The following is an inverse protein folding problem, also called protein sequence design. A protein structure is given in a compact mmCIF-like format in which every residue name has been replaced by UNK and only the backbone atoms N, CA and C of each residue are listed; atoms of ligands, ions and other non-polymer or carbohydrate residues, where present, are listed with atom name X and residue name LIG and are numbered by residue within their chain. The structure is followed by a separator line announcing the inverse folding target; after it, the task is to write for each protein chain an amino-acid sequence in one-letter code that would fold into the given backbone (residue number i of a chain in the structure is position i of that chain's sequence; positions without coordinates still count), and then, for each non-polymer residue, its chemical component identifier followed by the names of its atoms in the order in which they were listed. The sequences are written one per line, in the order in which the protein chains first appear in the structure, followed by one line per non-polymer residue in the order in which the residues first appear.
data_IF_066004072821
#
_entry.id   IF_066004072821
#
_cell.length_a   1.000
_cell.length_b   1.000
_cell.length_c   1.000
_cell.angle_alpha   90.00
_cell.angle_beta   90.00
_cell.angle_gamma   90.00
#
_symmetry.space_group_name_H-M   'P 1'
#
loop_
_entity.id
_entity.type
_entity.pdbx_description
1 polymer ?
#
# COMPACT_ATOMS: atom_id res chain seq x y z
N UNK A 1 11.51 5.56 20.28
CA UNK A 1 12.21 5.70 19.15
C UNK A 1 11.90 4.40 18.25
N UNK A 2 11.23 5.12 17.07
CA UNK A 2 11.13 3.40 16.22
C UNK A 2 12.02 3.39 15.69
N UNK A 3 12.61 2.00 15.55
CA UNK A 3 13.73 1.00 14.78
C UNK A 3 13.64 1.61 13.24
N UNK A 4 14.39 2.51 12.52
CA UNK A 4 14.27 2.49 11.07
C UNK A 4 14.85 1.09 10.21
N UNK A 5 14.30 1.19 8.80
CA UNK A 5 14.63 0.07 7.90
C UNK A 5 15.82 -0.51 7.88
N UNK A 6 16.86 0.34 7.61
CA UNK A 6 18.10 0.06 7.63
C UNK A 6 18.70 -0.51 9.38
N UNK A 7 18.13 -0.43 10.06
CA UNK A 7 18.46 -0.31 11.82
C UNK A 7 17.98 -2.14 12.03
N UNK A 8 17.35 -2.07 11.69
CA UNK A 8 16.58 -3.40 11.58
C UNK A 8 16.93 -4.44 10.38
N UNK A 9 17.46 -4.10 9.60
CA UNK A 9 18.51 -4.72 8.43
C UNK A 9 19.68 -5.20 9.08
N UNK A 10 20.18 -3.94 9.17
CA UNK A 10 21.59 -4.40 9.62
C UNK A 10 21.56 -5.46 10.79
N UNK A 11 20.81 -5.34 11.77
CA UNK A 11 20.67 -6.87 12.76
C UNK A 11 19.97 -7.70 12.35
N UNK A 12 19.02 -8.03 11.24
CA UNK A 12 19.24 -9.08 10.79
C UNK A 12 20.21 -9.66 9.99
N UNK A 13 21.17 -8.82 9.05
CA UNK A 13 22.31 -9.61 8.73
C UNK A 13 23.23 -10.55 9.81
N UNK A 14 23.55 -9.24 10.85
CA UNK A 14 24.56 -9.87 11.61
C UNK A 14 24.05 -10.77 12.56
N UNK A 15 22.91 -10.73 12.22
CA UNK A 15 22.28 -12.40 13.14
C UNK A 15 22.46 -13.14 11.96
N UNK A 16 22.36 -13.46 10.68
CA UNK A 16 22.91 -14.30 9.66
C UNK A 16 24.20 -14.13 9.42
N UNK A 17 24.68 -13.49 9.89
CA UNK A 17 26.42 -13.93 9.88
C UNK A 17 26.85 -14.75 11.08
N UNK A 18 26.08 -14.63 12.02
CA UNK A 18 26.19 -15.43 13.36
C UNK A 18 26.10 -16.79 12.93
N UNK A 19 25.09 -16.73 11.97
CA UNK A 19 24.45 -18.22 11.63
C UNK A 19 25.40 -19.02 10.51
N UNK A 20 26.26 -18.59 10.41
CA UNK A 20 27.43 -18.70 9.04
C UNK A 20 28.81 -19.96 10.19
N UNK A 21 28.49 -19.65 11.34
CA UNK A 21 29.15 -20.12 12.01
C UNK A 21 28.96 -22.43 12.05
N UNK A 22 30.21 -22.59 11.41
CA UNK A 22 30.05 -24.27 11.05
C UNK A 22 29.47 -24.94 11.80
N UNK A 23 29.57 -24.68 13.49
CA UNK A 23 28.48 -25.37 14.35
C UNK A 23 27.09 -25.18 14.37
N UNK A 24 27.35 -24.05 13.96
CA UNK A 24 25.68 -23.68 13.41
C UNK A 24 24.89 -23.60 12.14
N UNK A 25 25.46 -23.83 11.38
CA UNK A 25 24.91 -24.15 9.95
C UNK A 25 23.64 -25.44 10.00
N UNK A 26 23.89 -26.50 10.65
CA UNK A 26 23.12 -27.24 10.43
C UNK A 26 21.51 -26.39 11.05
N UNK A 27 21.79 -25.72 12.43
CA UNK A 27 20.47 -25.35 12.50
C UNK A 27 19.82 -23.99 11.77
N UNK A 28 20.78 -23.31 10.84
CA UNK A 28 20.38 -21.66 10.08
C UNK A 28 19.48 -22.18 9.62
N UNK A 29 18.72 -23.26 9.07
CA UNK A 29 17.28 -23.45 8.29
C UNK A 29 16.31 -23.29 9.61
N UNK A 30 16.46 -23.65 10.46
CA UNK A 30 15.69 -24.19 11.96
C UNK A 30 15.08 -22.72 12.02
N UNK A 31 16.62 -21.54 12.48
CA UNK A 31 17.00 -20.28 13.04
C UNK A 31 15.78 -19.38 12.06
N UNK A 32 16.20 -19.17 10.80
CA UNK A 32 15.40 -18.38 9.74
C UNK A 32 14.46 -18.86 10.06
N UNK A 33 13.87 -19.77 9.94
CA UNK A 33 12.60 -20.21 9.77
C UNK A 33 11.78 -19.78 11.13
N UNK A 34 12.57 -19.91 12.30
CA UNK A 34 11.97 -19.00 13.59
C UNK A 34 11.84 -18.05 13.72
N UNK A 35 12.51 -17.22 12.43
CA UNK A 35 12.79 -16.01 12.78
C UNK A 35 11.69 -14.74 12.12
N UNK A 36 11.34 -15.80 10.48
CA UNK A 36 10.36 -15.38 9.81
C UNK A 36 8.99 -15.84 10.58
N UNK A 37 9.03 -17.21 11.64
CA UNK A 37 7.85 -17.44 11.97
C UNK A 37 7.36 -16.35 12.84
N UNK A 38 8.30 -15.66 13.91
CA UNK A 38 8.43 -14.98 14.89
C UNK A 38 7.96 -13.38 14.52
N UNK A 39 8.97 -13.18 13.39
CA UNK A 39 8.09 -11.70 12.64
C UNK A 39 7.43 -11.69 12.11
N UNK A 40 6.54 -12.73 11.59
CA UNK A 40 5.48 -12.79 10.82
C UNK A 40 4.36 -12.98 12.49
N UNK A 41 4.23 -13.55 13.22
CA UNK A 41 3.79 -13.76 14.44
C UNK A 41 3.53 -12.31 15.23
N UNK A 42 4.75 -11.49 15.23
CA UNK A 42 4.63 -9.94 16.05
C UNK A 42 4.42 -9.01 14.75
N UNK A 43 4.09 -9.26 13.66
CA UNK A 43 3.00 -8.40 12.55
C UNK A 43 1.99 -8.51 12.64
N UNK A 44 1.38 -10.31 13.22
CA UNK A 44 0.25 -10.47 13.52
C UNK A 44 -0.28 -9.78 15.13
N UNK A 45 0.37 -9.31 15.59
CA UNK A 45 -0.64 -8.94 16.65
C UNK A 45 -0.29 -7.51 16.51
N UNK A 46 -1.71 -6.87 17.26
CA UNK A 46 -2.23 -5.47 17.28
C UNK A 46 -1.50 -4.35 18.14
N UNK A 47 -0.73 -4.73 19.00
CA UNK A 47 0.09 -3.53 20.09
C UNK A 47 1.41 -3.01 19.41
N UNK A 48 1.66 -2.99 17.52
CA UNK A 48 2.58 -2.80 16.89
C UNK A 48 2.27 -1.98 16.07
N UNK A 49 2.91 -0.08 16.13
CA UNK A 49 2.45 1.24 15.60
C UNK A 49 2.54 0.28 13.71
N UNK A 50 1.99 0.93 12.75
CA UNK A 50 1.82 1.08 11.40
C UNK A 50 3.15 1.21 10.58
N UNK A 51 3.98 1.81 11.09
CA UNK A 51 5.81 2.56 10.48
C UNK A 51 5.77 1.45 11.17
N UNK A 52 6.08 0.58 12.14
CA UNK A 52 6.61 -0.48 12.62
C UNK A 52 6.48 -1.39 11.87
N UNK A 53 5.53 -1.97 11.54
CA UNK A 53 5.15 -3.00 10.62
C UNK A 53 5.47 -2.98 9.11
N UNK A 54 5.61 -1.45 8.85
CA UNK A 54 5.90 -1.32 7.54
C UNK A 54 7.72 -1.48 6.64
N UNK A 55 8.16 -1.07 7.94
CA UNK A 55 9.97 -1.49 8.34
C UNK A 55 10.41 -2.69 8.26
N UNK A 56 9.40 -3.57 9.30
CA UNK A 56 9.34 -5.30 9.50
C UNK A 56 9.29 -5.54 8.10
N UNK A 57 8.35 -5.22 7.51
CA UNK A 57 7.58 -5.64 5.65
C UNK A 57 8.88 -6.05 5.18
N UNK A 58 9.31 -4.36 5.00
CA UNK A 58 10.22 -4.19 4.31
C UNK A 58 11.47 -4.58 4.04
N UNK A 59 11.77 -4.99 5.79
CA UNK A 59 12.76 -5.58 6.57
C UNK A 59 13.16 -7.44 5.62
N UNK A 60 11.90 -7.73 6.01
CA UNK A 60 11.92 -9.25 5.35
C UNK A 60 11.56 -9.45 4.58
N UNK A 61 11.03 -8.69 3.23
CA UNK A 61 11.11 -8.72 2.37
C UNK A 61 12.46 -8.79 1.41
N UNK A 62 13.19 -7.51 2.14
CA UNK A 62 14.54 -7.09 1.10
C UNK A 62 15.63 -8.36 1.48
N UNK A 63 15.31 -8.68 2.84
CA UNK A 63 16.52 -10.17 3.25
C UNK A 63 15.88 -10.87 2.39
N UNK A 64 15.05 -11.49 2.65
CA UNK A 64 14.51 -12.88 1.44
C UNK A 64 14.46 -12.53 -0.02
N UNK A 65 14.73 -11.64 -0.28
CA UNK A 65 15.22 -10.70 -1.66
C UNK A 65 16.31 -11.08 -2.23
N UNK A 66 17.60 -10.43 -0.93
CA UNK A 66 19.02 -10.97 -1.41
C UNK A 66 19.54 -12.18 -0.77
N UNK A 67 19.01 -13.15 -0.10
CA UNK A 67 19.09 -14.77 0.11
C UNK A 67 19.45 -15.44 -1.26
N UNK A 68 20.62 -15.62 -1.53
CA UNK A 68 20.71 -16.84 -2.43
C UNK A 68 19.98 -17.84 -2.39
N UNK A 69 19.53 -18.10 -4.03
CA UNK A 69 18.82 -19.55 -3.27
C UNK A 69 19.66 -20.58 -3.49
N UNK A 70 19.36 -20.98 -2.04
CA UNK A 70 20.33 -22.29 -1.67
C UNK A 70 18.89 -23.31 -1.21
N UNK A 71 18.44 -24.07 -2.02
CA UNK A 71 17.35 -25.37 -1.79
C UNK A 71 17.85 -26.20 -0.34
N UNK A 72 19.22 -25.91 -0.12
CA UNK A 72 19.07 -26.73 1.62
C UNK A 72 18.41 -25.66 2.87
N UNK A 73 18.13 -24.59 2.57
CA UNK A 73 18.05 -23.51 3.92
C UNK A 73 16.79 -22.97 3.42
N UNK A 74 15.96 -22.67 2.07
CA UNK A 74 14.79 -22.19 1.73
C UNK A 74 14.76 -22.76 0.00
N UNK A 75 13.35 -22.97 0.28
CA UNK A 75 12.86 -23.21 -1.31
C UNK A 75 12.55 -22.14 -1.78
N UNK A 76 12.56 -21.74 -3.51
CA UNK A 76 12.33 -20.35 -4.17
C UNK A 76 10.80 -20.31 -3.66
N UNK A 77 9.78 -21.53 -4.09
CA UNK A 77 8.33 -21.21 -4.04
C UNK A 77 8.15 -20.93 -2.19
N UNK A 78 8.80 -21.11 -1.18
CA UNK A 78 8.26 -21.08 0.26
C UNK A 78 8.86 -19.59 0.43
N UNK A 79 10.05 -19.03 -0.21
CA UNK A 79 10.37 -17.77 -0.14
C UNK A 79 9.25 -16.92 -0.78
N UNK A 80 8.98 -17.17 -1.94
CA UNK A 80 8.30 -15.92 -2.65
C UNK A 80 6.93 -15.87 -1.75
N UNK A 81 5.74 -17.10 -1.59
CA UNK A 81 5.01 -17.09 -0.48
C UNK A 81 5.12 -16.33 0.78
N UNK A 82 5.83 -16.48 1.67
CA UNK A 82 6.60 -15.72 2.92
C UNK A 82 6.47 -13.96 2.26
N UNK A 83 7.29 -13.76 0.63
CA UNK A 83 7.03 -12.39 0.42
C UNK A 83 5.26 -11.47 0.29
N UNK A 84 5.01 -13.32 -0.27
CA UNK A 84 3.13 -12.26 -0.85
C UNK A 84 2.23 -12.33 0.49
N UNK A 85 2.97 -13.34 1.57
CA UNK A 85 1.91 -13.08 3.08
C UNK A 85 2.43 -11.85 3.81
N UNK A 86 3.44 -11.22 3.58
CA UNK A 86 4.38 -10.04 4.52
C UNK A 86 3.83 -8.65 4.20
N UNK A 87 3.62 -8.89 2.39
CA UNK A 87 3.05 -7.70 1.79
C UNK A 87 1.58 -7.75 1.67
N UNK A 88 0.62 -8.78 1.38
CA UNK A 88 -0.58 -9.09 1.78
C UNK A 88 -1.07 -8.13 3.08
N UNK A 89 -0.62 -8.50 4.13
CA UNK A 89 -1.18 -8.58 5.49
C UNK A 89 -0.81 -6.65 5.46
N UNK A 90 0.51 -6.36 5.41
CA UNK A 90 0.88 -4.84 5.80
C UNK A 90 -0.19 -4.02 4.76
N UNK A 91 -0.41 -4.58 3.69
CA UNK A 91 -1.25 -3.61 2.80
C UNK A 91 -2.84 -3.77 3.47
N UNK A 92 -3.55 -4.92 3.51
CA UNK A 92 -4.44 -5.00 3.89
C UNK A 92 -4.68 -4.43 5.74
N UNK A 93 -3.67 -4.12 6.47
CA UNK A 93 -4.30 -3.39 7.92
C UNK A 93 -4.15 -2.06 7.26
N UNK A 94 -3.53 -1.33 6.39
CA UNK A 94 -3.31 0.26 5.94
C UNK A 94 -4.88 0.34 5.44
N UNK A 95 -4.97 -0.47 4.68
CA UNK A 95 -6.27 -0.34 3.89
C UNK A 95 -7.51 -0.91 4.74
N UNK A 96 -7.74 -1.11 5.51
CA UNK A 96 -8.36 -0.95 6.90
C UNK A 96 -8.82 0.55 7.26
N UNK A 97 -7.68 1.13 7.67
CA UNK A 97 -7.62 2.38 8.35
C UNK A 97 -7.99 3.42 7.34
N UNK A 98 -7.48 3.20 5.98
CA UNK A 98 -8.06 4.30 4.93
C UNK A 98 -9.62 3.92 4.70
N UNK A 99 -10.16 2.82 5.05
CA UNK A 99 -11.35 2.00 4.54
C UNK A 99 -12.35 3.56 5.93
N UNK A 100 -11.34 2.80 6.91
CA UNK A 100 -12.43 4.28 8.44
C UNK A 100 -11.90 5.51 8.10
N UNK A 101 -11.25 6.49 7.31
CA UNK A 101 -11.48 7.53 6.90
C UNK A 101 -12.21 7.85 6.12
N UNK A 102 -12.17 7.24 5.13
CA UNK A 102 -13.54 7.46 3.66
C UNK A 102 -15.08 7.21 4.88
N UNK A 103 -15.32 6.44 5.91
CA UNK A 103 -16.57 6.18 7.03
C UNK A 103 -16.66 7.44 7.47
N UNK A 104 -15.75 7.76 8.41
CA UNK A 104 -15.71 8.78 9.54
C UNK A 104 -15.62 10.21 8.63
N UNK A 105 -15.50 10.25 7.47
CA UNK A 105 -15.58 11.79 6.66
C UNK A 105 -16.40 12.13 5.80
N UNK A 106 -16.90 10.68 4.92
CA UNK A 106 -17.51 11.38 3.76
C UNK A 106 -19.63 10.82 4.18
N UNK A 107 -19.61 11.94 4.20
CA UNK A 107 -21.34 12.08 4.76
C UNK A 107 -22.55 12.42 3.59
N UNK A 108 -22.12 12.09 2.34
CA UNK A 108 -22.62 12.99 1.20
C UNK A 108 -23.15 11.59 0.50
N UNK A 109 -23.93 12.06 -1.19
CA UNK A 109 -23.78 11.28 -1.78
C UNK A 109 -23.54 11.27 -3.36
N UNK A 110 -22.82 10.90 -4.19
CA UNK A 110 -22.25 11.43 -5.83
C UNK A 110 -23.79 11.52 -6.88
N UNK A 111 -24.92 10.90 -6.11
CA UNK A 111 -25.83 10.95 -7.28
C UNK A 111 -27.00 11.95 -7.39
N UNK A 112 -26.45 13.20 -6.66
CA UNK A 112 -27.06 14.39 -7.24
C UNK A 112 -26.31 15.12 -8.43
N UNK A 113 -27.64 15.73 -8.63
CA UNK A 113 -26.89 16.86 -10.20
C UNK A 113 -26.89 18.10 -9.79
N UNK A 114 -26.00 18.00 -8.70
CA UNK A 114 -25.18 19.86 -8.33
C UNK A 114 -24.63 20.06 -8.90
N UNK A 115 -23.93 21.33 -8.55
CA UNK A 115 -22.57 22.11 -8.74
C UNK A 115 -22.41 21.35 -7.73
N UNK A 116 -20.84 21.64 -7.65
CA UNK A 116 -19.80 20.78 -6.64
C UNK A 116 -17.95 21.61 -6.98
N UNK A 117 -17.67 21.34 -5.83
CA UNK A 117 -16.23 22.08 -5.66
C UNK A 117 -15.30 21.74 -6.37
N UNK A 118 -14.19 22.05 -6.96
CA UNK A 118 -13.15 21.86 -7.46
C UNK A 118 -11.96 21.47 -6.79
N UNK A 119 -12.35 21.38 -5.61
CA UNK A 119 -11.35 20.68 -4.51
C UNK A 119 -11.45 19.37 -3.94
N UNK A 120 -10.34 19.03 -4.01
CA UNK A 120 -10.24 17.45 -3.18
C UNK A 120 -10.95 17.58 -1.69
N UNK A 121 -11.87 16.25 -1.87
CA UNK A 121 -12.68 16.28 -0.13
C UNK A 121 -11.57 15.98 0.76
N UNK A 122 -12.02 16.06 2.07
CA UNK A 122 -11.34 15.54 3.05
C UNK A 122 -11.00 14.02 3.75
N UNK A 123 -11.42 13.44 2.71
CA UNK A 123 -11.41 11.84 3.37
C UNK A 123 -10.19 11.82 2.25
N UNK A 124 -10.15 11.91 0.67
CA UNK A 124 -9.13 11.96 -0.28
C UNK A 124 -7.76 12.60 -0.07
N UNK A 125 -7.78 14.08 1.31
CA UNK A 125 -7.21 14.81 1.48
C UNK A 125 -5.84 14.16 2.84
N UNK A 126 -6.79 13.26 3.77
CA UNK A 126 -6.91 12.73 4.77
C UNK A 126 -5.99 11.10 3.99
N UNK A 127 -6.67 10.36 3.24
CA UNK A 127 -5.45 9.52 3.19
C UNK A 127 -4.26 9.58 2.46
N UNK A 128 -4.09 10.80 1.52
CA UNK A 128 -2.50 11.11 1.24
C UNK A 128 -1.31 11.24 2.21
N UNK A 129 -2.63 11.85 3.73
CA UNK A 129 -1.63 12.27 4.52
C UNK A 129 -1.16 10.98 5.14
N UNK A 130 -2.07 10.13 5.63
CA UNK A 130 -1.92 8.44 5.78
C UNK A 130 -1.27 8.07 5.37
N UNK A 131 -1.27 7.77 3.47
CA UNK A 131 -0.02 7.20 3.15
C UNK A 131 0.94 7.88 3.17
N UNK A 132 1.47 9.36 2.98
CA UNK A 132 2.75 9.72 3.21
C UNK A 132 3.14 9.20 4.49
N UNK A 133 2.51 9.18 5.90
CA UNK A 133 3.07 8.88 7.12
C UNK A 133 3.39 7.65 6.85
N UNK A 134 2.83 6.49 6.31
CA UNK A 134 2.86 4.99 6.19
C UNK A 134 4.15 4.68 5.55
N UNK A 135 4.86 5.24 4.41
CA UNK A 135 5.58 5.42 3.86
C UNK A 135 6.88 6.11 4.61
N UNK A 136 6.41 6.56 5.30
CA UNK A 136 7.91 7.62 6.24
C UNK A 136 8.08 8.65 5.34
N UNK A 137 7.74 9.20 3.98
CA UNK A 137 8.43 10.39 3.20
C UNK A 137 9.07 11.33 3.79
N UNK A 138 8.74 11.69 5.17
CA UNK A 138 9.61 12.75 6.07
C UNK A 138 11.13 12.22 6.32
N UNK A 139 11.25 11.03 6.59
CA UNK A 139 12.07 9.99 6.94
C UNK A 139 13.06 9.40 5.98
N UNK A 140 12.62 9.62 4.70
CA UNK A 140 13.84 9.11 3.58
C UNK A 140 14.60 9.88 3.00
N UNK A 141 15.96 9.23 3.11
CA UNK A 141 17.39 10.52 2.74
C UNK A 141 17.87 10.05 1.76
N UNK A 142 17.72 8.86 1.26
CA UNK A 142 18.03 7.86 0.50
C UNK A 142 17.88 7.10 -1.34
N UNK A 143 17.93 7.81 -2.38
CA UNK A 143 17.24 7.91 -3.13
C UNK A 143 17.33 6.14 -4.18
N UNK A 144 18.55 5.88 -3.69
CA UNK A 144 18.94 4.35 -3.74
C UNK A 144 18.97 3.74 -2.58
N UNK A 145 18.42 2.95 -2.09
CA UNK A 145 18.02 1.98 -1.26
C UNK A 145 17.83 0.82 -1.50
N UNK A 146 18.17 -0.23 -1.03
CA UNK A 146 17.80 -1.84 -1.21
C UNK A 146 16.20 -1.98 -0.46
N UNK A 147 16.11 -0.93 -0.07
CA UNK A 147 14.41 -1.36 0.22
C UNK A 147 13.98 -0.49 -1.18
N UNK A 148 13.92 0.20 -1.96
CA UNK A 148 12.86 0.71 -3.09
C UNK A 148 12.08 0.14 -3.69
N UNK A 149 12.79 -1.46 -4.09
CA UNK A 149 11.53 -2.54 -4.70
C UNK A 149 11.02 -2.80 -3.91
N UNK A 150 11.39 -2.95 -2.43
CA UNK A 150 10.13 -3.57 -1.66
C UNK A 150 9.09 -2.76 -1.69
N UNK A 151 9.45 -1.51 -1.04
CA UNK A 151 8.43 -0.01 -1.02
C UNK A 151 7.66 0.05 -2.06
N UNK A 152 7.99 -0.17 -3.50
CA UNK A 152 7.55 -0.24 -4.62
C UNK A 152 6.12 -1.44 -4.67
N UNK A 153 6.78 -2.49 -4.16
CA UNK A 153 5.55 -3.87 -4.23
C UNK A 153 4.85 -3.48 -3.28
N UNK A 154 5.14 -2.98 -1.86
CA UNK A 154 3.79 -2.77 -0.80
C UNK A 154 3.05 -1.60 -1.36
N UNK A 155 3.28 -0.15 -2.40
CA UNK A 155 3.11 0.88 -2.72
C UNK A 155 2.00 0.51 -3.78
N UNK A 156 2.58 -0.31 -4.50
CA UNK A 156 1.32 -0.99 -5.75
C UNK A 156 0.27 -2.15 -4.88
N UNK A 157 0.89 -2.62 -4.25
CA UNK A 157 -0.59 -3.75 -3.44
C UNK A 157 -1.29 -2.38 -2.74
N UNK A 158 -1.30 -1.45 -2.17
CA UNK A 158 -2.21 -0.80 -1.44
C UNK A 158 -2.54 0.16 -2.33
N UNK A 159 -2.20 0.44 -3.62
CA UNK A 159 -2.73 1.06 -4.52
C UNK A 159 -4.49 0.31 -5.13
N UNK A 160 -4.03 -0.96 -5.51
CA UNK A 160 -4.49 -2.36 -5.65
C UNK A 160 -5.97 -2.03 -4.69
N UNK A 161 -5.69 -2.47 -3.77
CA UNK A 161 -6.51 -2.64 -2.81
C UNK A 161 -7.04 -1.57 -2.08
N UNK A 162 -6.75 -0.07 -2.37
CA UNK A 162 -7.72 1.10 -2.17
C UNK A 162 -8.68 1.21 -3.28
N UNK A 163 -8.29 1.00 -4.31
CA UNK A 163 -8.96 1.00 -5.90
C UNK A 163 -10.07 0.45 -5.10
N UNK A 164 -9.75 -0.81 -4.60
CA UNK A 164 -11.02 -1.92 -4.48
C UNK A 164 -12.17 -0.65 -3.55
N UNK A 165 -11.65 -0.72 -2.06
CA UNK A 165 -12.24 0.04 -1.59
C UNK A 165 -12.92 1.02 -1.66
N UNK A 166 -12.48 1.88 -2.83
CA UNK A 166 -13.02 3.09 -2.93
C UNK A 166 -14.21 2.99 -4.26
N UNK A 167 -13.93 1.73 -4.90
CA UNK A 167 -14.77 1.37 -5.48
C UNK A 167 -16.12 0.54 -4.60
N UNK A 168 -16.16 0.00 -4.04
CA UNK A 168 -16.98 -0.48 -2.56
C UNK A 168 -17.73 0.02 -2.23
N UNK A 169 -16.41 1.35 -1.66
CA UNK A 169 -17.45 2.58 -0.73
C UNK A 169 -18.47 3.01 -1.47
N UNK A 170 -18.29 3.62 -2.71
CA UNK A 170 -19.28 4.41 -3.80
C UNK A 170 -20.17 4.12 -4.57
N UNK A 171 -19.25 2.75 -5.67
CA UNK A 171 -20.30 2.32 -6.64
C UNK A 171 -20.70 1.52 -6.34
N UNK A 172 -22.57 1.98 -6.80
CA UNK A 172 -23.54 0.82 -6.34
C UNK A 172 -24.14 0.45 -7.98
N UNK A 173 -24.63 -0.52 -7.75
CA UNK A 173 -25.41 -1.01 -8.55
C UNK A 173 -26.78 -0.20 -9.19
N UNK A 174 -27.36 0.18 -8.21
CA UNK A 174 -29.05 0.62 -7.95
C UNK A 174 -28.69 1.75 -8.86
N UNK A 175 -27.83 3.17 -7.91
CA UNK A 175 -27.43 4.19 -8.29
C UNK A 175 -26.89 4.83 -8.97
N UNK A 176 -26.84 5.77 -9.93
CA UNK A 176 -26.47 6.03 -10.64
C UNK A 176 -26.02 7.56 -10.54
N UNK A 177 -24.43 7.63 -10.38
CA UNK A 177 -24.16 9.12 -10.21
C UNK A 177 -24.67 10.72 -11.25
N UNK A 178 -25.07 11.43 -10.29
CA UNK A 178 -25.37 12.47 -11.03
C UNK A 178 -23.85 13.66 -11.46
N UNK A 179 -23.58 14.64 -11.15
CA UNK A 179 -22.65 15.84 -11.59
C UNK A 179 -21.97 15.83 -10.77
N UNK A 180 -22.44 15.55 -9.43
CA UNK A 180 -21.32 15.28 -8.20
C UNK A 180 -20.68 13.66 -8.50
N UNK A 181 -20.71 13.08 -9.00
CA UNK A 181 -20.04 11.46 -9.52
C UNK A 181 -17.87 12.40 -10.05
N UNK A 182 -18.22 13.63 -10.73
CA UNK A 182 -17.47 14.40 -10.81
C UNK A 182 -16.69 14.64 -9.91
N UNK A 183 -16.99 15.30 -8.79
CA UNK A 183 -16.22 15.51 -7.31
C UNK A 183 -15.50 13.97 -7.06
N UNK A 184 -15.74 12.70 -7.12
CA UNK A 184 -15.35 11.88 -6.67
C UNK A 184 -14.33 11.35 -7.93
N UNK A 185 -14.51 11.59 -8.97
CA UNK A 185 -13.36 11.03 -9.97
C UNK A 185 -12.36 12.05 -9.77
N UNK A 186 -12.26 13.58 -9.15
CA UNK A 186 -11.43 14.48 -9.04
C UNK A 186 -10.71 13.71 -7.91
N UNK A 187 -11.48 13.25 -6.92
CA UNK A 187 -10.28 12.88 -5.67
C UNK A 187 -9.56 11.81 -5.87
N UNK A 188 -10.27 10.69 -6.78
CA UNK A 188 -9.48 9.22 -7.37
C UNK A 188 -8.30 10.08 -8.12
N UNK A 189 -8.22 11.04 -9.01
CA UNK A 189 -7.12 11.18 -9.86
C UNK A 189 -6.43 12.46 -8.82
N UNK A 190 -6.51 12.81 -7.67
CA UNK A 190 -5.50 13.74 -6.63
C UNK A 190 -4.84 12.45 -5.59
N UNK A 191 -5.80 11.10 -5.69
CA UNK A 191 -5.08 9.72 -4.88
C UNK A 191 -4.31 9.97 -5.83
N UNK A 192 -4.28 9.25 -7.12
CA UNK A 192 -3.69 8.60 -8.10
C UNK A 192 -2.20 9.13 -8.58
N UNK A 193 -2.20 10.99 -8.41
CA UNK A 193 -1.25 11.76 -8.98
C UNK A 193 -0.28 11.55 -7.75
N UNK A 194 -0.71 11.20 -6.50
CA UNK A 194 0.25 10.92 -5.17
C UNK A 194 1.63 9.31 -5.59
N UNK A 195 0.08 8.40 -6.14
CA UNK A 195 0.80 7.05 -6.34
C UNK A 195 2.34 6.86 -7.22
N UNK A 196 1.62 7.97 -9.14
CA UNK A 196 2.09 8.33 -9.67
C UNK A 196 3.85 8.58 -9.13
N UNK A 197 4.04 9.33 -8.19
CA UNK A 197 5.51 9.54 -7.74
C UNK A 197 5.91 8.37 -7.55
N UNK A 198 6.13 7.49 -7.25
CA UNK A 198 6.22 5.85 -6.56
C UNK A 198 6.00 4.64 -7.43
N UNK A 199 4.89 4.86 -8.40
CA UNK A 199 4.40 3.47 -8.63
C UNK A 199 4.01 3.66 -10.51
N UNK A 200 3.93 2.69 -11.23
CA UNK A 200 3.75 2.80 -12.90
C UNK A 200 2.31 1.64 -12.84
N UNK A 201 1.49 1.67 -12.37
CA UNK A 201 -0.11 1.22 -11.87
C UNK A 201 -0.42 1.62 -12.77
N UNK A 202 -1.89 1.16 -12.96
CA UNK A 202 -2.96 2.14 -13.39
C UNK A 202 -4.33 1.68 -12.98
N UNK A 203 -4.17 1.27 -11.89
CA UNK A 203 -5.56 0.68 -10.99
C UNK A 203 -6.07 1.40 -10.43
N UNK A 204 -5.85 3.03 -10.12
CA UNK A 204 -6.90 4.68 -10.54
C UNK A 204 -7.24 4.54 -11.56
N UNK A 205 -6.36 4.60 -12.57
CA UNK A 205 -7.10 4.91 -14.23
C UNK A 205 -7.92 4.16 -14.57
N UNK A 206 -8.23 2.44 -13.94
CA UNK A 206 -9.04 1.68 -14.26
C UNK A 206 -10.56 1.95 -13.65
N UNK A 207 -10.32 2.30 -12.15
CA UNK A 207 -11.52 2.65 -11.15
C UNK A 207 -12.17 3.87 -11.68
N UNK A 208 -11.68 5.11 -12.41
CA UNK A 208 -11.91 5.75 -13.29
C UNK A 208 -13.25 5.41 -14.16
N UNK A 209 -11.80 4.76 -14.86
CA UNK A 209 -12.93 3.99 -16.38
C UNK A 209 -14.72 3.73 -15.83
N UNK A 210 -14.57 2.86 -15.01
CA UNK A 210 -15.53 1.77 -13.79
C UNK A 210 -16.70 3.35 -13.57
N UNK A 211 -15.73 4.13 -12.94
CA UNK A 211 -16.73 5.19 -12.63
C UNK A 211 -17.63 5.83 -13.34
N UNK A 212 -16.97 6.26 -14.61
CA UNK A 212 -17.47 6.82 -16.00
C UNK A 212 -19.02 6.16 -16.36
N UNK A 213 -18.84 4.76 -16.11
CA UNK A 213 -19.69 3.56 -16.75
C UNK A 213 -20.75 3.94 -15.87
N UNK A 214 -21.05 4.26 -14.57
CA UNK A 214 -22.24 4.25 -13.79
C UNK A 214 -22.57 6.00 -13.39
N UNK A 215 -22.69 7.06 -14.24
CA UNK A 215 -22.66 8.19 -14.49
C UNK A 215 -24.51 7.63 -14.89
N UNK A 216 -25.03 9.19 -14.68
CA UNK A 216 -26.85 9.15 -15.64
C UNK A 216 -26.26 9.96 -17.07
N UNK A 217 -25.28 10.35 -17.03
CA UNK A 217 -24.69 10.96 -18.58
C UNK A 217 -22.94 10.78 -18.71
N UNK A 218 -22.54 9.92 -19.31
CA UNK A 218 -21.16 10.02 -19.71
C UNK A 218 -20.69 10.72 -20.54
N UNK A 219 -21.18 11.03 -20.92
CA UNK A 219 -20.86 12.13 -22.63
C UNK A 219 -20.41 13.72 -21.84
N UNK A 220 -20.94 13.98 -20.67
CA UNK A 220 -20.87 14.97 -19.81
C UNK A 220 -19.72 15.36 -19.69
N UNK A 221 -18.85 14.48 -18.75
CA UNK A 221 -17.81 14.59 -18.08
C UNK A 221 -16.11 15.22 -18.82
N UNK A 222 -16.18 14.51 -19.85
CA UNK A 222 -14.99 14.79 -20.89
C UNK A 222 -14.47 16.34 -20.94
N UNK A 223 -16.06 16.98 -21.12
CA UNK A 223 -15.76 18.68 -21.39
C UNK A 223 -15.43 19.49 -20.08
N UNK A 224 -15.50 18.52 -18.88
CA UNK A 224 -14.95 19.83 -17.44
C UNK A 224 -13.76 18.59 -17.14
N UNK A 225 -13.57 17.56 -16.72
CA UNK A 225 -11.87 16.99 -16.43
C UNK A 225 -11.03 17.89 -17.07
N UNK A 226 -11.21 17.85 -18.22
CA UNK A 226 -10.12 18.36 -19.22
C UNK A 226 -9.22 20.30 -18.78
N UNK A 227 -10.86 20.83 -17.91
CA UNK A 227 -10.65 22.05 -17.71
C UNK A 227 -9.28 22.20 -16.59
N UNK A 228 -9.12 20.77 -15.62
CA UNK A 228 -8.61 20.70 -14.59
C UNK A 228 -7.38 19.92 -14.26
N UNK A 229 -7.01 19.00 -15.12
CA UNK A 229 -5.78 18.54 -15.76
C UNK A 229 -5.04 18.75 -16.65
N UNK A 230 -3.60 19.82 -15.59
CA UNK A 230 -2.90 20.23 -16.59
C UNK A 230 -1.65 20.16 -16.08
#
# INVERSE_FOLDING_TARGET
MECTEEELYQLVLSLVEDLEDPDIVKYKRKMINLYIKLSVEKIYRKDMSLASLYSIGICIYSFLQQMEENEKIIKSEAKAKIQEEVVEYICKREVLKIRAIILDTFKGTYTEDKNYSVKPEEWAVKIIKELSSFIGEDRQKTKDSLFAGPRRVILEKVEELLAQEIKEAFVSKSKLFGKKGNLLVLNILYIEKYFKRYTKTDFMEQLVQNIHKSFKDPDLIDREISKYVK
#
